data_IF_652538220934
#
_entry.id   IF_652538220934
#
_cell.length_a   1.000
_cell.length_b   1.000
_cell.length_c   1.000
_cell.angle_alpha   90.00
_cell.angle_beta   90.00
_cell.angle_gamma   90.00
#
_symmetry.space_group_name_H-M   'P 1'
#
loop_
_entity.id
_entity.type
_entity.pdbx_description
1 polymer ?
#
# COMPACT_ATOMS: atom_id res chain seq x y z
N UNK A 1 7.55 16.01 28.64
CA UNK A 1 6.38 16.45 29.63
C UNK A 1 5.35 16.02 28.58
N UNK A 2 4.12 15.65 29.16
CA UNK A 2 2.91 15.38 28.82
C UNK A 2 2.09 15.72 29.80
N UNK A 3 1.08 16.58 29.16
CA UNK A 3 -0.20 17.45 29.48
C UNK A 3 -1.18 16.07 29.81
N UNK A 4 -2.54 16.08 31.10
CA UNK A 4 -3.06 15.57 30.59
C UNK A 4 -4.44 16.27 31.03
N UNK A 5 -5.74 16.16 30.23
CA UNK A 5 -6.87 16.97 30.37
C UNK A 5 -7.55 15.33 31.48
N UNK A 6 -7.50 16.15 32.84
CA UNK A 6 -7.89 15.45 33.68
C UNK A 6 -9.25 15.58 34.18
N UNK A 7 -9.99 16.60 34.33
CA UNK A 7 -11.20 17.23 34.93
C UNK A 7 -11.71 18.12 33.99
N UNK A 8 -12.72 18.50 33.98
CA UNK A 8 -13.85 19.73 33.61
C UNK A 8 -13.91 20.88 34.52
N UNK A 9 -13.00 21.21 35.75
CA UNK A 9 -13.07 22.36 36.30
C UNK A 9 -11.91 21.95 36.82
N UNK A 10 -11.49 22.97 37.96
CA UNK A 10 -10.28 22.96 38.86
C UNK A 10 -9.84 22.22 39.66
N UNK A 11 -8.81 21.89 39.51
CA UNK A 11 -8.17 20.44 40.74
C UNK A 11 -7.84 21.62 42.29
N UNK A 12 -8.99 20.76 43.38
CA UNK A 12 -8.68 21.18 44.29
C UNK A 12 -7.62 20.46 45.00
N UNK A 13 -8.01 19.03 44.70
CA UNK A 13 -6.78 18.19 45.76
C UNK A 13 -6.07 17.25 44.77
N UNK A 14 -4.77 16.83 44.70
CA UNK A 14 -3.74 15.89 44.31
C UNK A 14 -3.19 15.02 45.48
N UNK A 15 -3.48 14.06 45.52
CA UNK A 15 -2.82 13.56 46.39
C UNK A 15 -1.41 12.13 45.95
N UNK A 16 -0.62 11.94 46.07
CA UNK A 16 0.38 11.24 45.78
C UNK A 16 0.94 10.12 47.11
N UNK A 17 0.44 8.66 47.12
CA UNK A 17 0.48 8.07 48.19
C UNK A 17 2.22 7.79 48.18
N UNK A 18 3.23 8.10 49.28
CA UNK A 18 4.39 7.85 49.52
C UNK A 18 4.37 6.33 49.76
N UNK A 19 5.27 5.26 48.33
CA UNK A 19 5.71 4.36 48.87
C UNK A 19 7.16 4.45 48.57
N UNK A 20 7.65 3.46 49.90
CA UNK A 20 9.55 3.45 50.04
C UNK A 20 10.34 3.38 49.20
N UNK A 21 9.89 2.60 47.85
CA UNK A 21 10.49 3.36 46.42
C UNK A 21 10.65 4.33 45.89
N UNK A 22 10.02 5.46 46.11
CA UNK A 22 10.63 6.96 45.51
C UNK A 22 9.54 6.61 43.86
N UNK A 23 9.25 5.74 43.70
CA UNK A 23 8.21 5.84 42.44
C UNK A 23 6.85 5.73 42.59
N UNK A 24 5.98 7.26 41.43
CA UNK A 24 4.82 7.51 41.73
C UNK A 24 4.05 6.31 41.11
N UNK A 25 3.76 5.03 41.54
CA UNK A 25 2.65 4.65 40.65
C UNK A 25 1.47 4.54 40.52
N UNK A 26 0.86 5.46 41.58
CA UNK A 26 -0.31 6.03 41.55
C UNK A 26 -0.79 7.43 42.32
N UNK A 27 -1.31 8.42 41.67
CA UNK A 27 -1.95 9.60 42.58
C UNK A 27 -3.62 9.45 42.08
N UNK A 28 -3.93 10.36 42.88
CA UNK A 28 -5.49 10.83 43.18
C UNK A 28 -5.63 12.16 42.97
N UNK A 29 -6.79 12.59 42.00
CA UNK A 29 -7.02 14.11 42.19
C UNK A 29 -8.36 14.12 42.15
N UNK A 30 -8.16 15.29 43.16
CA UNK A 30 -10.37 15.49 43.16
C UNK A 30 -10.27 17.20 42.65
N UNK A 31 -11.52 17.32 42.08
CA UNK A 31 -11.69 18.29 41.54
C UNK A 31 -13.05 18.86 41.79
N UNK A 32 -13.63 20.17 41.44
CA UNK A 32 -14.72 20.85 41.42
C UNK A 32 -15.93 20.07 40.94
N UNK A 33 -15.86 19.79 39.90
CA UNK A 33 -16.44 18.69 38.81
C UNK A 33 -17.42 17.34 39.70
N UNK A 34 -17.28 17.22 41.40
CA UNK A 34 -17.47 16.45 42.46
C UNK A 34 -16.65 15.03 41.90
N UNK A 35 -15.62 15.19 41.10
CA UNK A 35 -15.16 14.02 40.62
C UNK A 35 -14.07 13.56 40.85
N UNK A 36 -13.70 12.20 41.88
CA UNK A 36 -12.18 11.50 42.43
C UNK A 36 -11.92 10.80 40.99
N UNK A 37 -10.31 11.24 41.09
CA UNK A 37 -9.92 10.02 39.73
C UNK A 37 -8.74 9.52 40.52
N UNK A 38 -8.71 8.52 40.22
CA UNK A 38 -7.31 7.70 40.72
C UNK A 38 -6.50 7.42 39.06
N UNK A 39 -5.03 8.23 39.61
CA UNK A 39 -4.61 7.30 37.90
C UNK A 39 -3.23 6.19 38.35
N UNK A 40 -3.14 5.63 37.52
CA UNK A 40 -1.78 4.62 37.70
C UNK A 40 -1.31 4.54 36.50
N UNK A 41 0.06 4.64 36.75
CA UNK A 41 1.25 4.28 35.73
C UNK A 41 0.97 2.76 34.96
N UNK A 42 0.70 3.00 34.15
CA UNK A 42 0.91 1.61 33.40
C UNK A 42 1.41 1.46 31.93
N UNK A 43 2.65 2.20 32.13
CA UNK A 43 3.81 2.48 31.12
C UNK A 43 4.60 0.94 30.72
N UNK A 44 4.48 0.26 32.31
CA UNK A 44 5.79 -0.82 31.76
C UNK A 44 4.64 -1.91 31.10
N UNK A 45 3.52 -2.08 31.28
CA UNK A 45 2.36 -2.84 30.79
C UNK A 45 2.36 -2.46 29.46
N UNK A 46 1.95 -1.15 28.87
CA UNK A 46 1.73 -0.91 27.82
C UNK A 46 3.37 -0.74 26.62
N UNK A 47 4.52 -0.91 27.71
CA UNK A 47 5.49 -1.04 26.93
C UNK A 47 5.96 -2.37 26.54
N UNK A 48 5.34 -3.23 27.68
CA UNK A 48 5.47 -4.81 27.09
C UNK A 48 4.36 -5.40 26.21
N UNK A 49 3.21 -4.62 26.48
CA UNK A 49 2.00 -5.17 24.89
C UNK A 49 2.69 -4.02 24.11
N UNK A 50 3.42 -3.44 23.50
CA UNK A 50 3.46 -2.95 22.43
C UNK A 50 5.28 -3.62 21.98
N UNK A 51 5.85 -4.17 23.18
CA UNK A 51 7.01 -4.73 21.94
C UNK A 51 6.33 -6.54 21.76
N UNK A 52 5.14 -6.39 22.58
CA UNK A 52 4.67 -8.12 21.91
C UNK A 52 4.30 -7.89 20.82
N UNK A 53 3.51 -6.58 20.17
CA UNK A 53 2.86 -6.39 19.49
C UNK A 53 3.59 -6.35 18.46
N UNK A 54 4.65 -5.46 18.09
CA UNK A 54 6.13 -5.56 17.48
C UNK A 54 6.50 -7.05 17.27
N UNK A 55 6.76 -7.93 18.04
CA UNK A 55 7.93 -9.46 17.83
C UNK A 55 6.58 -10.07 16.82
N UNK A 56 5.49 -9.78 17.38
CA UNK A 56 4.24 -10.97 16.46
C UNK A 56 4.24 -10.41 15.22
N UNK A 57 4.47 -8.75 14.29
CA UNK A 57 4.74 -8.05 13.50
C UNK A 57 5.75 -8.77 12.80
N UNK A 58 6.80 -8.98 13.85
CA UNK A 58 7.97 -9.28 12.51
C UNK A 58 8.05 -10.43 12.26
N UNK A 59 7.58 -11.49 13.02
CA UNK A 59 7.35 -13.10 13.00
C UNK A 59 6.60 -12.71 11.82
N UNK A 60 5.09 -12.41 11.60
CA UNK A 60 4.44 -12.18 10.48
C UNK A 60 5.13 -11.59 9.07
N UNK A 61 5.93 -10.74 9.45
CA UNK A 61 6.96 -10.41 7.92
C UNK A 61 7.87 -11.67 7.75
N UNK A 62 8.37 -11.77 8.72
CA UNK A 62 9.32 -13.07 8.14
C UNK A 62 8.83 -14.20 7.48
N UNK A 63 7.62 -14.62 8.08
CA UNK A 63 6.81 -15.58 7.68
C UNK A 63 6.43 -15.46 6.30
N UNK A 64 5.90 -14.06 5.96
CA UNK A 64 5.47 -13.99 4.80
C UNK A 64 6.47 -13.83 3.67
N UNK A 65 7.95 -13.29 4.32
CA UNK A 65 8.87 -13.62 3.01
C UNK A 65 9.38 -14.99 2.82
N UNK A 66 9.31 -15.73 4.05
CA UNK A 66 9.45 -17.20 3.50
C UNK A 66 8.33 -18.02 2.75
N UNK A 67 7.26 -17.50 2.77
CA UNK A 67 6.41 -18.21 2.08
C UNK A 67 6.38 -17.42 0.37
N UNK A 68 7.09 -16.16 0.40
CA UNK A 68 7.23 -15.96 -1.19
C UNK A 68 8.69 -16.88 -1.28
N UNK A 69 9.41 -16.87 -1.16
CA UNK A 69 10.67 -17.75 -1.35
C UNK A 69 10.13 -19.17 -2.19
N UNK A 70 9.33 -19.72 -1.35
CA UNK A 70 8.44 -21.20 -1.17
C UNK A 70 7.16 -20.81 -2.48
N UNK A 71 6.95 -19.85 -3.22
CA UNK A 71 5.75 -19.63 -4.08
C UNK A 71 5.07 -19.90 -3.76
N UNK A 72 4.76 -19.83 -2.05
CA UNK A 72 3.08 -19.98 -1.69
C UNK A 72 2.36 -18.88 -1.63
N UNK A 73 1.99 -18.96 -2.79
CA UNK A 73 0.90 -17.10 -3.20
C UNK A 73 -0.11 -17.22 -2.06
N UNK A 74 -0.91 -18.46 -1.62
CA UNK A 74 -2.02 -18.55 -0.79
C UNK A 74 -1.44 -17.75 0.35
N UNK A 75 -0.84 -18.33 1.29
CA UNK A 75 -0.43 -18.08 2.50
C UNK A 75 0.90 -17.08 2.01
N UNK A 76 1.08 -16.14 1.32
CA UNK A 76 1.32 -15.11 1.30
C UNK A 76 0.38 -13.73 1.29
N UNK A 77 -0.79 -14.13 0.15
CA UNK A 77 -1.79 -13.00 0.19
C UNK A 77 -2.53 -13.01 1.85
N UNK A 78 -2.87 -14.66 2.40
CA UNK A 78 -3.12 -14.39 3.36
C UNK A 78 -2.37 -13.67 4.97
N UNK A 79 -0.94 -13.50 4.65
CA UNK A 79 -0.05 -12.60 5.85
C UNK A 79 0.16 -11.35 5.31
N UNK A 80 -0.27 -11.09 4.52
CA UNK A 80 -0.05 -9.43 3.16
C UNK A 80 -1.39 -8.93 3.81
N UNK A 81 -2.65 -9.67 3.94
CA UNK A 81 -3.78 -9.22 4.41
C UNK A 81 -3.70 -8.41 6.15
N UNK A 82 -3.17 -10.01 6.63
CA UNK A 82 -3.03 -10.04 7.90
C UNK A 82 -2.30 -8.36 8.36
N UNK A 83 -0.63 -8.16 7.55
CA UNK A 83 -0.36 -7.31 7.79
C UNK A 83 -0.74 -5.93 7.41
N UNK A 84 -1.51 -6.19 6.69
CA UNK A 84 -2.47 -4.72 6.53
C UNK A 84 -1.61 -3.57 5.61
N UNK A 85 -0.48 -3.86 5.22
CA UNK A 85 0.54 -3.00 4.75
C UNK A 85 0.15 -3.15 3.17
N UNK A 86 0.21 -2.00 2.50
CA UNK A 86 0.17 -2.15 0.60
C UNK A 86 1.94 -2.36 0.22
N UNK A 87 2.76 -2.55 0.51
CA UNK A 87 3.81 -2.72 0.18
C UNK A 87 3.58 -4.50 0.13
N UNK A 88 3.40 -5.04 1.05
CA UNK A 88 3.52 -6.53 1.38
C UNK A 88 2.68 -6.85 -0.18
N UNK A 89 1.50 -6.57 -0.35
CA UNK A 89 0.71 -7.46 -1.33
C UNK A 89 1.29 -6.58 -2.74
N UNK A 90 1.55 -5.26 -2.69
CA UNK A 90 2.76 -5.27 -4.29
C UNK A 90 3.42 -6.20 -4.50
N UNK A 91 4.35 -6.30 -3.43
CA UNK A 91 5.71 -7.63 -3.95
C UNK A 91 5.10 -8.61 -4.36
N UNK A 92 3.43 -9.41 -3.41
CA UNK A 92 3.46 -10.14 -3.90
C UNK A 92 3.13 -10.62 -5.39
N UNK A 93 2.15 -9.52 -5.75
CA UNK A 93 1.78 -9.33 -6.87
C UNK A 93 2.82 -8.89 -8.32
N UNK A 94 3.92 -8.61 -7.64
CA UNK A 94 4.89 -7.88 -8.56
C UNK A 94 5.92 -9.15 -8.62
N UNK A 95 6.29 -10.16 -7.67
CA UNK A 95 6.49 -11.55 -8.45
C UNK A 95 6.12 -12.43 -8.73
N UNK A 96 4.58 -12.51 -8.83
CA UNK A 96 3.80 -13.35 -9.57
C UNK A 96 3.85 -12.54 -11.06
N UNK A 97 3.99 -11.82 -11.13
CA UNK A 97 4.09 -11.65 -12.57
C UNK A 97 5.68 -11.43 -13.13
N UNK A 98 6.49 -11.72 -12.27
CA UNK A 98 8.41 -11.96 -12.76
C UNK A 98 8.11 -13.42 -12.65
N UNK A 99 7.21 -14.30 -12.20
CA UNK A 99 7.93 -15.76 -12.04
C UNK A 99 6.67 -16.77 -13.17
N UNK A 100 5.66 -16.07 -13.38
CA UNK A 100 4.58 -16.91 -13.78
C UNK A 100 4.42 -16.27 -14.94
N UNK A 101 4.10 -17.38 -16.51
CA UNK A 101 3.73 -16.75 -17.61
C UNK A 101 2.43 -16.04 -17.70
N UNK A 102 1.53 -17.18 -17.01
CA UNK A 102 0.22 -17.07 -16.98
C UNK A 102 -0.10 -16.41 -15.29
N UNK A 103 0.24 -15.44 -14.64
CA UNK A 103 -0.11 -14.78 -14.11
C UNK A 103 -1.20 -14.28 -13.55
N UNK A 104 -2.23 -14.46 -14.59
CA UNK A 104 -3.17 -13.39 -14.57
C UNK A 104 -4.26 -14.75 -13.81
N UNK A 105 -4.38 -16.07 -14.23
CA UNK A 105 -4.97 -17.10 -13.95
C UNK A 105 -4.34 -17.77 -12.42
N UNK A 106 -3.70 -17.19 -12.11
CA UNK A 106 -2.48 -17.63 -10.88
C UNK A 106 -3.36 -16.45 -9.80
N UNK A 107 -3.90 -15.04 -10.30
CA UNK A 107 -4.02 -13.92 -9.12
C UNK A 107 -5.87 -14.29 -9.22
N UNK A 108 -6.34 -14.14 -10.46
CA UNK A 108 -7.69 -15.06 -10.64
C UNK A 108 -7.90 -16.45 -9.57
N UNK A 109 -7.60 -17.19 -9.27
CA UNK A 109 -7.32 -18.33 -8.45
C UNK A 109 -7.16 -17.53 -6.65
N UNK A 110 -6.36 -16.79 -6.58
CA UNK A 110 -5.87 -16.19 -5.49
C UNK A 110 -7.08 -15.47 -4.89
N UNK A 111 -7.59 -14.18 -5.65
CA UNK A 111 -8.54 -13.08 -5.37
C UNK A 111 -9.99 -13.53 -5.69
N UNK A 112 -10.11 -14.63 -6.33
CA UNK A 112 -12.00 -15.67 -6.32
C UNK A 112 -12.26 -15.46 -4.76
N UNK A 113 -11.52 -15.87 -3.74
CA UNK A 113 -12.05 -16.67 -2.70
C UNK A 113 -12.41 -15.23 -1.32
N UNK A 114 -11.70 -14.21 -2.01
CA UNK A 114 -11.69 -12.89 -1.23
C UNK A 114 -13.38 -12.44 -0.62
N UNK A 115 -13.39 -12.19 0.49
CA UNK A 115 -14.29 -11.10 1.24
C UNK A 115 -14.76 -9.75 1.00
N UNK A 116 -15.90 -9.17 0.90
CA UNK A 116 -16.03 -7.90 0.68
C UNK A 116 -15.13 -7.05 1.42
N UNK A 117 -14.88 -7.61 2.58
CA UNK A 117 -14.12 -6.35 3.65
C UNK A 117 -12.81 -6.44 3.12
N UNK A 118 -12.03 -7.88 2.42
CA UNK A 118 -10.45 -7.64 1.72
C UNK A 118 -10.45 -7.07 0.48
N UNK A 119 -11.69 -7.41 -0.01
CA UNK A 119 -11.32 -6.39 -1.56
C UNK A 119 -11.69 -4.86 -1.32
N UNK A 120 -12.61 -4.42 0.10
CA UNK A 120 -12.12 -3.04 0.04
C UNK A 120 -10.38 -2.62 0.47
N UNK A 121 -9.93 -3.42 1.20
CA UNK A 121 -8.57 -3.07 1.23
C UNK A 121 -7.82 -3.41 0.32
N UNK A 122 -8.03 -3.99 -0.28
CA UNK A 122 -7.22 -4.03 -1.94
C UNK A 122 -7.54 -3.04 -2.69
N UNK A 123 -8.86 -2.92 -2.86
CA UNK A 123 -9.23 -1.49 -3.38
C UNK A 123 -7.97 0.16 -2.88
N UNK A 124 -8.23 -0.01 -1.82
CA UNK A 124 -7.54 1.20 -0.79
C UNK A 124 -6.09 1.14 -1.36
N UNK A 125 -5.52 -0.05 -1.58
CA UNK A 125 -3.90 -0.56 -1.96
C UNK A 125 -3.35 0.41 -3.47
N UNK A 126 -4.68 -0.63 -4.29
CA UNK A 126 -4.48 -0.54 -5.77
C UNK A 126 -4.88 1.23 -5.78
N UNK A 127 -5.08 1.69 -5.27
CA UNK A 127 -5.50 3.88 -5.67
C UNK A 127 -4.18 4.11 -4.63
N UNK A 128 -3.68 3.90 -4.17
CA UNK A 128 -2.56 4.46 -3.26
C UNK A 128 -1.06 3.98 -4.50
N UNK A 129 -1.63 2.55 -5.50
CA UNK A 129 -0.53 2.23 -6.32
C UNK A 129 -0.54 2.83 -7.55
N UNK A 130 -1.86 3.50 -7.73
CA UNK A 130 -2.11 3.88 -9.04
C UNK A 130 -2.17 5.42 -9.17
N UNK A 131 -1.35 6.28 -8.03
CA UNK A 131 -0.77 7.67 -7.77
C UNK A 131 0.46 7.59 -8.28
N UNK A 132 1.44 6.72 -8.46
CA UNK A 132 2.33 6.43 -8.12
C UNK A 132 2.70 5.70 -9.92
N UNK A 133 3.68 6.18 -11.03
CA UNK A 133 3.80 5.98 -12.34
C UNK A 133 5.07 4.05 -12.25
N UNK A 134 5.74 4.33 -11.41
CA UNK A 134 6.14 2.89 -11.33
C UNK A 134 5.01 1.89 -10.68
N UNK A 135 4.22 1.77 -9.84
CA UNK A 135 3.84 1.08 -9.54
C UNK A 135 2.16 1.03 -10.04
N UNK A 136 1.90 1.67 -11.31
CA UNK A 136 1.44 1.72 -11.85
C UNK A 136 0.05 -0.02 -12.53
N UNK A 137 1.56 -0.35 -12.97
CA UNK A 137 1.53 -1.52 -14.01
C UNK A 137 0.86 -2.31 -13.15
N UNK A 138 0.97 -3.04 -11.85
CA UNK A 138 0.50 -3.63 -10.41
C UNK A 138 -0.60 -3.50 -9.85
N UNK A 139 -1.29 -2.22 -10.03
CA UNK A 139 -2.37 -1.75 -9.50
C UNK A 139 -3.32 -2.21 -11.04
N UNK A 140 -3.16 -1.57 -12.10
CA UNK A 140 -3.83 -2.22 -13.29
C UNK A 140 -4.08 -3.87 -13.59
N UNK A 141 -3.13 -4.80 -12.96
CA UNK A 141 -3.48 -5.99 -13.26
C UNK A 141 -4.46 -6.45 -12.41
N UNK A 142 -4.09 -6.27 -10.71
CA UNK A 142 -5.40 -6.47 -9.93
C UNK A 142 -6.73 -6.06 -9.91
N UNK A 143 -6.52 -4.22 -10.46
CA UNK A 143 -8.29 -3.63 -11.14
C UNK A 143 -8.66 -4.46 -12.25
N UNK A 144 -8.37 -5.24 -13.12
CA UNK A 144 -8.72 -5.83 -14.21
C UNK A 144 -9.13 -7.39 -14.08
N UNK A 145 -8.38 -7.85 -13.12
CA UNK A 145 -8.87 -9.14 -12.55
C UNK A 145 -10.12 -9.26 -11.56
N UNK A 146 -9.58 -7.91 -10.18
CA UNK A 146 -10.99 -7.54 -9.77
C UNK A 146 -12.43 -7.26 -10.44
N UNK A 147 -12.01 -6.39 -11.34
CA UNK A 147 -13.71 -6.33 -12.62
C UNK A 147 -14.06 -7.03 -13.48
N UNK A 148 -13.00 -8.30 -13.70
CA UNK A 148 -13.54 -8.94 -14.54
C UNK A 148 -14.23 -10.50 -13.89
N UNK A 149 -13.72 -10.41 -12.57
CA UNK A 149 -13.96 -11.70 -11.71
C UNK A 149 -15.03 -11.70 -10.61
N UNK A 150 -15.43 -10.77 -10.18
CA UNK A 150 -16.70 -9.88 -9.50
C UNK A 150 -17.62 -9.22 -10.12
N UNK A 151 -18.87 -9.58 -9.55
CA UNK A 151 -20.12 -8.73 -10.18
C UNK A 151 -20.06 -7.69 -9.79
N UNK A 152 -20.53 -6.61 -10.24
CA UNK A 152 -21.02 -4.83 -10.07
C UNK A 152 -21.59 -5.02 -8.62
N UNK A 153 -22.91 -5.96 -8.32
CA UNK A 153 -23.69 -5.67 -6.85
C UNK A 153 -22.37 -6.34 -6.05
N UNK A 154 -21.44 -7.08 -6.30
CA UNK A 154 -20.37 -7.26 -5.06
C UNK A 154 -19.38 -6.23 -4.70
N UNK A 155 -19.31 -5.46 -5.82
CA UNK A 155 -18.63 -4.68 -5.94
C UNK A 155 -18.73 -3.34 -4.80
N UNK A 156 -20.41 -3.24 -5.44
CA UNK A 156 -21.02 -2.10 -4.99
C UNK A 156 -21.44 -1.78 -3.59
N UNK A 157 -21.10 -3.42 -2.80
CA UNK A 157 -21.28 -3.29 -0.90
C UNK A 157 -20.01 -2.77 -0.65
N UNK A 158 -18.83 -2.74 -1.40
CA UNK A 158 -17.43 -2.14 -0.80
C UNK A 158 -17.85 -1.06 -0.11
N UNK A 159 -17.34 -0.44 0.90
CA UNK A 159 -17.53 0.79 1.51
C UNK A 159 -16.90 1.72 1.05
N UNK A 160 -17.54 2.88 0.79
CA UNK A 160 -16.86 3.96 -0.02
C UNK A 160 -16.19 3.46 -1.49
N UNK A 161 -17.19 2.57 -2.03
CA UNK A 161 -16.84 2.34 -3.76
C UNK A 161 -16.66 3.70 -4.40
N UNK A 162 -17.56 4.55 -4.55
CA UNK A 162 -18.19 5.51 -5.36
C UNK A 162 -16.79 6.36 -4.89
N UNK A 163 -15.77 6.96 -4.04
CA UNK A 163 -14.97 7.36 -4.15
C UNK A 163 -13.69 6.59 -4.96
N UNK A 164 -13.46 5.29 -4.51
CA UNK A 164 -12.57 4.75 -4.92
C UNK A 164 -12.42 4.64 -6.66
N UNK A 165 -13.63 4.46 -7.29
CA UNK A 165 -13.57 4.53 -8.84
C UNK A 165 -13.19 5.87 -9.17
N UNK A 166 -14.09 7.05 -8.57
CA UNK A 166 -13.90 7.97 -9.05
C UNK A 166 -12.14 8.73 -9.19
N UNK A 167 -11.49 8.58 -7.93
CA UNK A 167 -10.47 8.22 -8.12
C UNK A 167 -9.24 7.62 -8.96
N UNK A 168 -9.99 6.24 -9.04
CA UNK A 168 -8.92 5.32 -9.85
C UNK A 168 -9.46 5.94 -11.38
N UNK A 169 -10.83 6.30 -11.56
CA UNK A 169 -10.56 6.47 -13.17
C UNK A 169 -9.53 7.58 -13.62
N UNK A 170 -9.84 8.83 -13.09
CA UNK A 170 -9.17 10.05 -12.92
C UNK A 170 -7.72 9.90 -13.32
N UNK A 171 -7.08 9.09 -12.03
CA UNK A 171 -5.25 8.63 -12.27
C UNK A 171 -5.09 7.83 -13.80
N UNK A 172 -6.19 6.75 -13.68
CA UNK A 172 -5.96 5.91 -15.30
C UNK A 172 -6.02 6.75 -16.01
N UNK A 173 -7.13 7.96 -16.38
CA UNK A 173 -6.89 8.55 -17.75
C UNK A 173 -5.89 9.04 -18.15
N UNK A 174 -5.14 9.51 -16.81
CA UNK A 174 -4.02 10.40 -16.66
C UNK A 174 -2.91 9.87 -16.93
N UNK A 175 -2.68 8.46 -16.68
CA UNK A 175 -1.75 7.47 -17.02
C UNK A 175 -1.55 6.84 -18.45
N UNK A 176 -2.98 6.60 -19.00
CA UNK A 176 -3.34 6.19 -20.40
C UNK A 176 -2.99 7.39 -21.39
N UNK A 177 -3.05 8.60 -20.95
CA UNK A 177 -2.78 9.85 -21.99
C UNK A 177 -1.22 9.99 -22.09
N UNK A 178 -0.66 9.88 -20.82
CA UNK A 178 0.83 9.85 -20.76
C UNK A 178 1.25 9.13 -20.97
N UNK A 179 1.31 7.66 -21.28
CA UNK A 179 1.58 6.52 -22.35
C UNK A 179 1.36 6.64 -23.71
N UNK A 180 0.06 6.72 -23.95
CA UNK A 180 -0.56 7.11 -25.53
C UNK A 180 1.28 8.32 -26.14
N UNK A 181 1.06 9.65 -24.89
CA UNK A 181 2.13 10.11 -25.20
C UNK A 181 3.46 10.13 -25.75
N UNK A 182 3.81 9.17 -24.91
CA UNK A 182 5.27 9.03 -24.82
C UNK A 182 5.70 7.77 -26.04
N UNK A 183 4.68 6.73 -26.49
CA UNK A 183 4.88 6.22 -27.28
C UNK A 183 4.57 6.75 -28.81
N UNK A 184 4.15 7.32 -29.17
CA UNK A 184 3.62 8.58 -29.94
C UNK A 184 5.19 9.43 -30.23
N UNK A 185 5.40 9.92 -28.93
CA UNK A 185 7.00 10.41 -29.23
C UNK A 185 8.18 9.40 -29.73
N UNK A 186 8.40 8.19 -29.22
CA UNK A 186 9.36 7.27 -29.42
C UNK A 186 8.99 6.92 -30.93
N UNK A 187 7.67 6.63 -31.26
CA UNK A 187 7.68 6.54 -32.94
C UNK A 187 7.88 7.40 -33.78
N UNK A 188 7.81 8.55 -33.38
CA UNK A 188 8.71 9.83 -34.08
C UNK A 188 9.46 9.80 -33.95
N UNK A 189 10.55 9.83 -32.56
CA UNK A 189 12.25 9.46 -32.65
C UNK A 189 12.46 8.72 -33.77
N UNK A 190 12.01 7.34 -33.17
CA UNK A 190 12.45 6.33 -34.53
C UNK A 190 12.05 6.24 -36.25
N UNK A 191 11.40 6.86 -36.43
CA UNK A 191 10.96 7.00 -37.78
C UNK A 191 12.29 8.58 -38.48
N UNK A 192 12.36 9.27 -37.56
CA UNK A 192 13.58 10.52 -37.07
C UNK A 192 14.80 9.86 -37.70
N UNK A 193 14.87 9.16 -36.62
CA UNK A 193 16.55 7.84 -36.83
C UNK A 193 16.75 7.24 -38.16
N UNK A 194 15.76 6.63 -38.77
CA UNK A 194 15.15 6.22 -39.88
C UNK A 194 15.68 6.62 -41.07
N UNK A 195 14.66 7.89 -40.96
CA UNK A 195 15.18 9.11 -42.01
C UNK A 195 16.72 9.55 -42.21
N UNK A 196 17.50 9.86 -40.81
CA UNK A 196 18.44 10.22 -41.05
C UNK A 196 19.34 9.13 -41.25
N UNK A 197 19.55 7.76 -41.29
CA UNK A 197 20.02 6.66 -41.83
C UNK A 197 19.68 6.85 -43.21
N UNK A 198 18.78 7.22 -43.73
CA UNK A 198 18.65 6.75 -45.39
C UNK A 198 19.37 7.97 -45.96
N UNK A 199 19.55 9.13 -44.83
CA UNK A 199 20.08 10.25 -45.65
C UNK A 199 21.86 10.22 -46.04
N UNK A 200 22.19 9.54 -44.51
CA UNK A 200 23.70 9.31 -44.52
C UNK A 200 24.06 8.29 -45.12
N UNK A 201 23.26 7.12 -45.90
CA UNK A 201 23.27 6.48 -46.47
C UNK A 201 23.48 6.95 -47.86
N UNK A 202 22.25 7.78 -48.72
CA UNK A 202 22.72 8.19 -49.81
C UNK A 202 23.97 9.45 -49.81
N UNK A 203 23.80 10.14 -49.13
CA UNK A 203 25.21 10.75 -48.74
C UNK A 203 26.45 10.27 -49.27
N UNK A 204 27.02 9.00 -48.51
CA UNK A 204 28.18 8.12 -48.44
C UNK A 204 28.47 7.60 -50.11
N UNK A 205 26.72 7.57 -50.81
CA UNK A 205 27.04 6.41 -51.90
C UNK A 205 26.94 7.93 -52.82
N UNK A 206 26.75 8.91 -52.95
CA UNK A 206 26.76 10.04 -53.58
C UNK A 206 28.33 10.38 -53.95
N UNK A 207 29.31 10.62 -52.59
CA UNK A 207 30.24 10.73 -52.45
C UNK A 207 31.61 9.72 -53.08
N UNK A 208 30.75 8.65 -53.37
CA UNK A 208 31.55 7.45 -54.18
C UNK A 208 31.65 7.45 -55.51
N UNK A 209 30.47 7.83 -55.85
CA UNK A 209 30.36 8.62 -57.21
C UNK A 209 30.79 9.73 -57.88
N UNK A 210 31.23 10.60 -56.86
CA UNK A 210 32.25 11.61 -57.50
C UNK A 210 33.50 11.52 -57.36
N UNK A 211 33.72 10.12 -56.90
CA UNK A 211 35.48 10.14 -57.09
C UNK A 211 36.06 9.01 -58.20
N UNK A 212 34.67 8.69 -58.76
CA UNK A 212 35.27 7.89 -59.83
C UNK A 212 35.27 8.47 -60.96
#
# INVERSE_FOLDING_TARGET
>A
MTTIDAHGDKIWALAVPQDKSNQVDTFVTGSADGDIKVWRNNTAEQEEEELQKREELFLKEQEFQKALQRNDYKEALRLALALSKPYHFRVLVEKIMKVQSEYEATLTELLSKLEVEDIGKLLSYVREWNLIGRTFIPAQVVMHVLLRDYSFDVLARVKGIEEYVNTLLAYNKRHLEVRVRREYERKRTDRLLQNTYVVDYVLQNMMVLEAE
#
